data_IF_671561811419
#
_entry.id   IF_671561811419
#
_cell.length_a   1.000
_cell.length_b   1.000
_cell.length_c   1.000
_cell.angle_alpha   90.00
_cell.angle_beta   90.00
_cell.angle_gamma   90.00
#
_symmetry.space_group_name_H-M   'P 1'
#
loop_
_entity.id
_entity.type
_entity.pdbx_description
1 polymer ?
#
# COMPACT_ATOMS: atom_id res chain seq x y z
N UNK A 1 16.71 -13.59 18.47
CA UNK A 1 16.70 -13.45 16.91
C UNK A 1 15.17 -13.91 16.05
N UNK A 2 15.89 -15.43 16.15
CA UNK A 2 14.54 -16.03 15.27
C UNK A 2 13.47 -16.32 15.87
N UNK A 3 13.08 -16.18 16.67
CA UNK A 3 11.49 -15.97 17.04
C UNK A 3 10.93 -15.26 16.85
N UNK A 4 11.10 -14.03 16.72
CA UNK A 4 10.51 -12.58 16.27
C UNK A 4 9.75 -12.74 14.87
N UNK A 5 10.80 -13.63 14.11
CA UNK A 5 9.99 -14.06 12.75
C UNK A 5 9.60 -15.00 12.22
N UNK A 6 9.24 -15.87 13.24
CA UNK A 6 8.67 -17.46 13.17
C UNK A 6 7.58 -17.89 12.72
N UNK A 7 6.32 -16.52 12.80
CA UNK A 7 5.09 -16.57 11.77
C UNK A 7 5.30 -15.74 10.48
N UNK A 8 6.17 -15.03 10.32
CA UNK A 8 6.50 -14.01 9.14
C UNK A 8 7.15 -14.74 7.57
N UNK A 9 5.86 -14.66 6.88
CA UNK A 9 6.33 -15.02 5.36
C UNK A 9 6.59 -13.57 4.79
N UNK A 10 7.86 -13.70 4.04
CA UNK A 10 8.09 -13.18 3.05
C UNK A 10 8.35 -13.27 1.46
N UNK A 11 7.33 -12.38 0.85
CA UNK A 11 6.88 -12.37 -0.31
C UNK A 11 7.06 -11.87 -1.47
N UNK A 12 7.99 -12.40 -2.76
CA UNK A 12 8.25 -11.11 -4.02
C UNK A 12 7.25 -11.03 -4.98
N UNK A 13 6.12 -10.19 -4.45
CA UNK A 13 4.62 -10.59 -5.48
C UNK A 13 4.32 -8.63 -5.28
N UNK A 14 3.92 -8.19 -6.91
CA UNK A 14 3.01 -7.54 -6.93
C UNK A 14 2.43 -6.83 -5.93
N UNK A 15 1.80 -5.87 -5.34
CA UNK A 15 0.83 -5.41 -3.99
C UNK A 15 -0.48 -5.76 -4.23
N UNK A 16 -1.10 -6.11 -5.07
CA UNK A 16 -2.07 -5.94 -5.72
C UNK A 16 -2.53 -7.14 -5.39
N UNK A 17 -2.11 -8.60 -5.71
CA UNK A 17 -2.16 -10.14 -5.30
C UNK A 17 -1.46 -10.17 -3.72
N UNK A 18 -0.78 -9.54 -2.86
CA UNK A 18 -0.68 -9.39 -1.39
C UNK A 18 -1.93 -8.86 -0.68
N UNK A 19 -2.37 -8.13 -1.45
CA UNK A 19 -3.89 -7.34 -0.95
C UNK A 19 -4.78 -8.15 -0.69
N UNK A 20 -5.27 -8.78 -2.29
CA UNK A 20 -5.84 -10.10 -2.54
C UNK A 20 -5.71 -11.13 -1.63
N UNK A 21 -4.71 -11.87 -1.38
CA UNK A 21 -4.39 -12.96 -0.60
C UNK A 21 -4.45 -12.57 0.94
N UNK A 22 -4.58 -11.80 1.40
CA UNK A 22 -4.51 -11.03 2.61
C UNK A 22 -5.47 -10.40 3.78
N UNK A 23 -6.80 -9.71 2.33
CA UNK A 23 -7.68 -9.07 3.23
C UNK A 23 -8.69 -10.02 3.62
N UNK A 24 -8.88 -9.89 5.22
CA UNK A 24 -9.61 -10.02 5.72
C UNK A 24 -10.43 -9.53 6.89
N UNK A 25 -11.44 -9.86 7.34
CA UNK A 25 -12.04 -8.21 8.26
C UNK A 25 -10.59 -8.41 9.79
N UNK A 26 -9.90 -9.59 9.80
CA UNK A 26 -9.04 -8.63 11.02
C UNK A 26 -8.01 -8.66 10.58
N UNK A 27 -7.54 -8.86 9.52
CA UNK A 27 -6.47 -8.23 8.83
C UNK A 27 -6.21 -6.69 9.25
N UNK A 28 -4.93 -6.77 9.37
CA UNK A 28 -4.40 -4.72 9.49
C UNK A 28 -3.10 -4.26 8.34
N UNK A 29 -3.61 -4.30 7.46
CA UNK A 29 -2.04 -3.91 5.90
C UNK A 29 -1.39 -2.35 6.18
N UNK A 30 -0.28 -2.35 6.67
CA UNK A 30 0.47 -1.42 6.97
C UNK A 30 1.04 -1.47 4.98
N UNK A 31 0.59 -0.31 4.79
CA UNK A 31 1.03 0.32 2.98
C UNK A 31 2.34 1.42 3.29
N UNK A 32 3.18 1.43 2.70
CA UNK A 32 4.32 2.50 2.71
C UNK A 32 4.78 2.26 1.02
N UNK A 33 3.80 2.27 0.26
CA UNK A 33 4.30 2.75 -1.30
C UNK A 33 5.62 3.65 -1.48
N UNK A 34 6.55 3.44 -2.10
CA UNK A 34 7.55 4.75 -2.93
C UNK A 34 6.43 6.18 -3.30
N UNK A 35 7.24 6.96 -2.50
CA UNK A 35 6.79 8.22 -2.62
C UNK A 35 6.73 9.06 -4.05
N UNK A 36 5.77 9.90 -4.31
CA UNK A 36 5.52 10.23 -5.06
C UNK A 36 7.03 11.30 -5.45
N UNK A 37 7.73 11.63 -6.85
CA UNK A 37 8.88 12.70 -7.04
C UNK A 37 9.80 12.09 -5.98
N UNK A 38 9.86 11.20 -4.77
CA UNK A 38 10.96 10.87 -4.56
C UNK A 38 11.37 9.97 -4.83
N UNK A 39 11.06 8.78 -6.07
CA UNK A 39 12.27 7.85 -6.52
C UNK A 39 12.86 8.17 -7.81
N UNK A 40 13.98 8.22 -7.39
CA UNK A 40 14.67 8.47 -8.70
C UNK A 40 15.17 7.61 -9.67
N UNK A 41 15.76 8.02 -11.15
CA UNK A 41 15.68 7.68 -11.96
C UNK A 41 15.24 5.55 -12.34
N UNK A 42 14.50 5.20 -12.76
CA UNK A 42 13.74 3.64 -12.85
C UNK A 42 12.74 3.37 -11.79
N UNK A 43 12.10 3.90 -11.20
CA UNK A 43 10.93 3.67 -10.35
C UNK A 43 9.70 3.40 -11.10
N UNK A 44 8.91 1.96 -11.28
CA UNK A 44 7.64 2.16 -12.29
C UNK A 44 6.36 1.98 -11.34
N UNK A 45 6.65 2.54 -10.33
CA UNK A 45 5.78 3.42 -9.07
C UNK A 45 5.05 4.69 -9.18
N UNK A 46 4.36 5.05 -10.59
CA UNK A 46 3.81 6.26 -11.00
C UNK A 46 2.57 6.54 -10.20
N UNK A 47 2.07 7.07 -10.86
CA UNK A 47 0.15 7.95 -10.69
C UNK A 47 -0.60 6.65 -10.51
N UNK A 48 -0.05 5.59 -11.61
CA UNK A 48 -0.98 4.56 -12.04
C UNK A 48 -1.28 3.58 -10.61
N UNK A 49 -0.15 3.34 -10.35
CA UNK A 49 -0.03 2.37 -9.00
C UNK A 49 -0.31 2.79 -7.74
N UNK A 50 -0.33 4.31 -7.89
CA UNK A 50 -0.98 4.89 -6.96
C UNK A 50 -2.32 5.11 -6.44
N UNK A 51 -2.95 5.35 -7.93
CA UNK A 51 -4.18 5.11 -7.56
C UNK A 51 -4.76 3.63 -7.83
N UNK A 52 -4.04 2.48 -7.98
CA UNK A 52 -4.68 1.13 -8.39
C UNK A 52 -4.42 0.63 -6.25
N UNK A 53 -3.73 1.32 -5.93
CA UNK A 53 -3.00 1.24 -4.17
C UNK A 53 -4.41 1.90 -3.44
N UNK A 54 -4.85 3.12 -4.00
CA UNK A 54 -6.12 3.84 -3.50
C UNK A 54 -6.81 2.59 -3.42
N UNK A 55 -7.60 2.60 -4.76
CA UNK A 55 -8.81 1.83 -4.84
C UNK A 55 -8.81 0.51 -4.03
N UNK A 56 -8.09 -0.15 -4.22
CA UNK A 56 -7.69 -1.41 -3.35
C UNK A 56 -7.93 -1.20 -1.68
N UNK A 57 -7.18 -0.33 -1.63
CA UNK A 57 -7.22 0.62 -0.12
C UNK A 57 -8.92 0.70 0.49
N UNK A 58 -9.65 1.26 -0.55
CA UNK A 58 -10.48 1.82 -0.56
C UNK A 58 -12.06 0.46 -0.48
N UNK A 59 -11.61 -0.21 -1.13
CA UNK A 59 -12.20 -1.66 -0.82
C UNK A 59 -12.00 -2.45 -0.39
N UNK A 60 -11.23 -2.36 0.86
CA UNK A 60 -10.57 -3.57 1.76
C UNK A 60 -11.69 -4.10 2.57
N UNK A 61 -11.00 -5.18 3.46
CA UNK A 61 -12.52 -5.73 4.36
C UNK A 61 -11.81 -5.64 5.80
N UNK A 62 -10.61 -5.64 5.67
CA UNK A 62 -9.69 -5.13 7.05
C UNK A 62 -9.67 -3.97 7.48
N UNK A 63 -8.44 -3.74 8.18
CA UNK A 63 -7.92 -1.68 8.18
C UNK A 63 -6.88 -1.90 7.17
N UNK A 64 -6.68 -0.46 6.74
CA UNK A 64 -5.28 0.07 6.93
C UNK A 64 -4.59 0.96 7.50
N UNK A 65 -3.47 0.94 7.55
CA UNK A 65 -2.19 2.44 7.52
C UNK A 65 -1.56 2.69 6.64
N UNK A 66 -1.84 4.22 5.94
CA UNK A 66 -1.12 4.43 4.59
C UNK A 66 0.25 5.63 4.73
N UNK A 67 1.27 5.20 4.79
CA UNK A 67 2.41 6.33 4.64
C UNK A 67 2.65 6.86 3.15
N UNK A 68 2.27 8.09 3.25
CA UNK A 68 2.40 9.06 2.10
C UNK A 68 2.57 10.40 2.19
N UNK A 69 3.68 10.60 1.23
CA UNK A 69 4.10 12.55 1.14
C UNK A 69 3.34 13.25 1.11
N UNK A 70 2.95 14.85 1.58
CA UNK A 70 2.16 15.65 1.17
C UNK A 70 2.85 16.52 0.04
N UNK A 71 2.40 15.94 -1.39
CA UNK A 71 1.89 16.64 -2.15
C UNK A 71 0.82 17.00 -2.76
N UNK A 72 0.61 18.10 -3.42
CA UNK A 72 -1.00 18.71 -3.57
C UNK A 72 -1.46 17.63 -4.73
N UNK A 73 -0.69 16.86 -5.27
CA UNK A 73 -1.35 15.48 -6.36
C UNK A 73 -1.71 14.51 -5.93
N UNK A 74 -0.90 14.67 -4.65
CA UNK A 74 -1.10 13.32 -4.11
C UNK A 74 -2.62 13.23 -2.97
N UNK A 75 -2.57 14.30 -2.39
CA UNK A 75 -3.96 14.79 -2.08
C UNK A 75 -4.86 14.53 -2.64
N UNK A 76 -5.06 14.78 -3.79
CA UNK A 76 -5.77 15.11 -5.26
C UNK A 76 -5.87 13.69 -5.02
N UNK A 77 -4.96 12.93 -5.11
CA UNK A 77 -5.69 11.50 -5.54
C UNK A 77 -6.39 10.38 -4.52
N UNK A 78 -6.44 11.01 -3.19
CA UNK A 78 -6.05 10.34 -2.31
C UNK A 78 -7.15 11.01 -1.51
N UNK A 79 -8.31 12.21 -2.24
CA UNK A 79 -9.05 13.32 -1.47
C UNK A 79 -10.37 12.34 -0.82
N UNK A 80 -10.73 11.58 -1.63
CA UNK A 80 -11.81 10.93 -1.69
C UNK A 80 -11.70 9.30 -0.83
N UNK A 81 -10.51 8.86 -0.66
CA UNK A 81 -9.98 7.95 0.09
C UNK A 81 -10.73 7.80 1.44
N UNK A 82 -11.82 6.50 1.75
CA UNK A 82 -12.19 6.34 3.03
C UNK A 82 -12.11 4.97 3.69
N UNK A 83 -11.72 4.49 4.69
CA UNK A 83 -11.61 3.44 5.42
C UNK A 83 -11.52 1.86 4.17
#
# INVERSE_FOLDING_TARGET
MKERLSNTYAENLRFKKIIDKYDREYTCLFADPPYFETAGYGNDFGKKEHLLLRDKLHNIKGKFILTINDYEKVREWYKDLKK
#
